data_IF_946192343711
#
_entry.id   IF_946192343711
#
_cell.length_a   1.000
_cell.length_b   1.000
_cell.length_c   1.000
_cell.angle_alpha   90.00
_cell.angle_beta   90.00
_cell.angle_gamma   90.00
#
_symmetry.space_group_name_H-M   'P 1'
#
loop_
_entity.id
_entity.type
_entity.pdbx_description
1 polymer ?
#
# COMPACT_ATOMS: atom_id res chain seq x y z
N UNK A 1 18.89 -2.68 -15.00
CA UNK A 1 17.17 -2.41 -14.45
C UNK A 1 16.58 -3.34 -13.51
N UNK A 2 17.07 -2.71 -12.67
CA UNK A 2 16.32 -3.63 -10.91
C UNK A 2 15.02 -3.65 -11.01
N UNK A 3 14.17 -4.85 -10.89
CA UNK A 3 13.11 -4.90 -10.56
C UNK A 3 12.42 -4.57 -9.63
N UNK A 4 11.52 -3.07 -9.88
CA UNK A 4 11.53 -2.61 -8.68
C UNK A 4 10.59 -3.45 -7.40
N UNK A 5 10.89 -3.24 -6.01
CA UNK A 5 10.47 -4.27 -5.15
C UNK A 5 9.25 -4.82 -5.03
N UNK A 6 8.65 -5.49 -4.84
CA UNK A 6 6.79 -5.38 -5.08
C UNK A 6 6.10 -4.55 -4.24
N UNK A 7 6.94 -4.88 -3.04
CA UNK A 7 6.21 -3.84 -1.99
C UNK A 7 6.27 -2.91 -2.02
N UNK A 8 7.01 -2.15 -2.98
CA UNK A 8 7.19 -0.61 -3.44
C UNK A 8 6.39 -0.40 -5.03
N UNK A 9 5.91 -1.21 -5.50
CA UNK A 9 4.94 -1.24 -6.85
C UNK A 9 3.48 -0.90 -5.92
N UNK A 10 2.88 -2.08 -5.04
CA UNK A 10 2.42 -1.72 -4.38
C UNK A 10 1.87 -0.47 -3.33
N UNK A 11 2.62 -0.10 -2.85
CA UNK A 11 2.84 1.19 -2.05
C UNK A 11 2.21 2.08 -3.02
N UNK A 12 2.67 2.19 -4.47
CA UNK A 12 3.03 3.34 -5.36
C UNK A 12 1.82 3.31 -5.74
N UNK A 13 1.01 1.72 -6.13
CA UNK A 13 -0.26 1.71 -6.58
C UNK A 13 -1.23 2.08 -5.74
N UNK A 14 -1.43 2.23 -4.87
CA UNK A 14 -2.16 2.94 -3.46
C UNK A 14 -1.63 4.41 -3.37
N UNK A 15 -0.42 4.83 -2.87
CA UNK A 15 -0.09 6.37 -3.32
C UNK A 15 -1.41 6.90 -4.31
N UNK A 16 -0.88 6.21 -5.67
CA UNK A 16 -1.78 6.96 -6.58
C UNK A 16 -2.97 6.96 -6.29
N UNK A 17 -3.85 6.14 -5.73
CA UNK A 17 -5.28 6.25 -5.57
C UNK A 17 -5.68 7.10 -4.62
N UNK A 18 -4.65 7.06 -3.97
CA UNK A 18 -5.22 8.17 -2.29
C UNK A 18 -4.89 9.70 -3.20
N UNK A 19 -3.89 9.81 -4.00
CA UNK A 19 -3.51 11.17 -4.37
C UNK A 19 -4.66 11.68 -5.62
N UNK A 20 -5.18 10.86 -6.51
CA UNK A 20 -6.00 10.70 -7.18
C UNK A 20 -7.56 10.89 -6.58
N UNK A 21 -7.55 10.93 -5.40
CA UNK A 21 -9.27 11.00 -4.24
C UNK A 21 -9.98 10.01 -5.11
N UNK A 22 -9.27 8.66 -5.47
CA UNK A 22 -10.05 7.54 -5.50
C UNK A 22 -10.29 7.03 -4.15
N UNK A 23 -9.36 6.80 -3.64
CA UNK A 23 -9.39 6.40 -1.94
C UNK A 23 -9.55 7.80 -1.17
N UNK A 24 -10.61 8.20 -0.93
CA UNK A 24 -11.13 9.14 0.33
C UNK A 24 -10.37 9.00 1.49
N UNK A 25 -9.66 9.83 2.25
CA UNK A 25 -8.77 9.89 3.47
C UNK A 25 -10.08 8.99 4.42
N UNK A 26 -11.40 9.32 4.14
CA UNK A 26 -11.81 8.40 4.79
C UNK A 26 -12.67 6.88 4.80
N UNK A 27 -12.58 6.82 3.39
CA UNK A 27 -11.75 4.90 2.94
C UNK A 27 -10.60 4.62 3.50
N UNK A 28 -10.45 3.77 4.71
CA UNK A 28 -9.28 3.47 5.52
C UNK A 28 -8.48 2.40 4.61
N UNK A 29 -7.63 3.08 4.81
CA UNK A 29 -6.47 1.89 3.93
C UNK A 29 -7.11 0.19 3.91
N UNK A 30 -6.95 -0.61 3.58
CA UNK A 30 -7.36 -1.87 3.61
C UNK A 30 -6.27 -2.80 4.39
N UNK A 31 -6.67 -3.47 5.33
CA UNK A 31 -5.42 -3.98 6.17
C UNK A 31 -4.61 -5.01 5.63
N UNK A 32 -3.49 -5.06 6.31
CA UNK A 32 -2.46 -6.12 5.94
C UNK A 32 -3.26 -7.17 4.99
N UNK A 33 -4.03 -7.99 6.09
CA UNK A 33 -4.61 -9.48 5.76
C UNK A 33 -5.68 -8.62 4.46
N UNK A 34 -5.79 -7.76 4.05
CA UNK A 34 -6.88 -7.71 2.84
C UNK A 34 -5.73 -7.50 1.77
N UNK A 35 -4.60 -6.86 2.06
CA UNK A 35 -3.81 -6.56 0.54
C UNK A 35 -3.21 -7.83 0.23
N UNK A 36 -2.96 -8.85 1.39
CA UNK A 36 -2.38 -10.15 0.92
C UNK A 36 -3.33 -10.82 0.08
N UNK A 37 -4.70 -10.86 0.50
CA UNK A 37 -5.88 -11.72 -0.09
C UNK A 37 -6.14 -11.21 -1.32
N UNK A 38 -6.03 -9.71 -1.82
CA UNK A 38 -6.35 -9.37 -2.78
C UNK A 38 -4.90 -9.38 -3.84
N UNK A 39 -3.77 -8.96 -3.46
CA UNK A 39 -2.53 -9.07 -4.45
C UNK A 39 -1.71 -9.95 -4.69
N UNK A 40 -2.46 -10.94 -3.49
CA UNK A 40 -1.73 -12.30 -3.43
C UNK A 40 -0.34 -12.57 -2.88
N UNK A 41 0.12 -11.07 -2.34
CA UNK A 41 1.29 -10.94 -1.83
C UNK A 41 1.54 -11.43 -0.67
N UNK A 42 2.94 -11.80 -0.20
CA UNK A 42 3.53 -12.35 0.99
C UNK A 42 2.96 -11.43 2.78
N UNK A 43 2.84 -11.52 3.70
CA UNK A 43 2.64 -11.12 4.78
C UNK A 43 3.84 -10.18 4.76
N UNK A 44 4.53 -9.74 4.75
CA UNK A 44 6.25 -9.44 4.57
C UNK A 44 6.14 -8.42 3.79
N UNK A 45 5.45 -8.16 2.50
CA UNK A 45 5.51 -7.68 1.47
C UNK A 45 4.60 -6.85 1.49
N UNK A 46 2.98 -7.03 2.50
CA UNK A 46 1.78 -6.23 2.37
C UNK A 46 2.50 -5.21 3.58
N UNK A 47 2.85 -5.72 4.57
CA UNK A 47 3.88 -4.90 6.00
C UNK A 47 4.78 -4.17 5.46
N UNK A 48 5.58 -4.29 4.67
CA UNK A 48 6.59 -3.17 4.18
C UNK A 48 6.18 -2.45 2.96
N UNK A 49 4.94 -2.61 2.04
CA UNK A 49 3.76 -1.44 1.55
C UNK A 49 3.00 -0.58 2.21
N UNK A 50 2.84 -1.58 3.54
CA UNK A 50 1.84 -0.14 4.46
C UNK A 50 2.37 0.69 5.45
N UNK A 51 4.24 0.10 5.65
CA UNK A 51 5.35 1.11 6.29
C UNK A 51 5.45 2.05 5.55
N UNK A 52 5.35 1.85 4.14
CA UNK A 52 6.31 3.14 3.32
C UNK A 52 4.99 3.88 3.00
N UNK A 53 3.89 3.78 2.96
CA UNK A 53 2.80 4.25 2.79
C UNK A 53 2.50 4.97 4.63
N UNK A 54 2.60 5.24 5.20
CA UNK A 54 2.78 5.91 6.80
C UNK A 54 3.96 6.55 7.22
N UNK A 55 5.50 6.07 6.47
CA UNK A 55 6.45 7.32 6.15
C UNK A 55 6.30 8.23 4.57
N UNK A 56 4.94 8.00 4.10
CA UNK A 56 5.05 8.77 3.33
C UNK A 56 3.64 9.47 3.77
N UNK A 57 3.77 9.40 4.90
CA UNK A 57 1.93 10.69 5.67
C UNK A 57 0.71 9.93 4.51
N UNK A 58 0.97 8.85 4.15
CA UNK A 58 -0.59 9.07 3.53
C UNK A 58 -1.81 7.78 4.63
N UNK A 59 -1.46 7.32 5.26
CA UNK A 59 -2.08 6.86 6.40
C UNK A 59 -1.50 6.77 7.56
N UNK A 60 -2.46 6.91 8.72
CA UNK A 60 -2.03 6.74 10.10
C UNK A 60 -2.14 5.40 10.38
N UNK A 61 -1.31 4.67 11.40
CA UNK A 61 -1.15 3.38 11.48
C UNK A 61 -2.36 3.40 13.27
#
# INVERSE_FOLDING_TARGET
MDPQPLYLRLADHYRRAIQTGVLAPAQRMPSVRTLVRTHHVSLSTALQACRQLEDDGLIEA
#
